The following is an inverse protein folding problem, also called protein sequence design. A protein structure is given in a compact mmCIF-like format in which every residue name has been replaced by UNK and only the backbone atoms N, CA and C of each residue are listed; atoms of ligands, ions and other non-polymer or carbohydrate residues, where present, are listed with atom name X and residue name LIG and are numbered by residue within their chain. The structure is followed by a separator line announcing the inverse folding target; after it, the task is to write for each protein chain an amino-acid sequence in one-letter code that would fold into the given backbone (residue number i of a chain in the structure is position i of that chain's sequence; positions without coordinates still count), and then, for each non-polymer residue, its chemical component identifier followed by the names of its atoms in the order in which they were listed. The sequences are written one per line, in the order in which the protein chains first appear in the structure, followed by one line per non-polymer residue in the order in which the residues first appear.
data_IF_229771373040
#
_entry.id   IF_229771373040
#
_cell.length_a   1.000
_cell.length_b   1.000
_cell.length_c   1.000
_cell.angle_alpha   90.00
_cell.angle_beta   90.00
_cell.angle_gamma   90.00
#
_symmetry.space_group_name_H-M   'P 1'
#
loop_
_entity.id
_entity.type
_entity.pdbx_description
1 polymer ?
#
# COMPACT_ATOMS: atom_id res chain seq x y z
N UNK A 1 4.75 14.08 -9.19
CA UNK A 1 5.85 12.94 -8.36
C UNK A 1 5.91 13.64 -6.94
N UNK A 2 5.90 12.69 -6.08
CA UNK A 2 5.98 12.82 -4.54
C UNK A 2 6.56 13.49 -4.19
N UNK A 3 6.81 14.24 -3.50
CA UNK A 3 8.63 14.24 -2.81
C UNK A 3 8.76 12.98 -1.40
N UNK A 4 10.02 12.04 -1.62
CA UNK A 4 10.54 11.08 -1.12
C UNK A 4 10.19 11.28 0.47
N UNK A 5 10.09 12.61 0.56
CA UNK A 5 10.01 12.89 2.24
C UNK A 5 8.70 12.56 2.95
N UNK A 6 7.74 13.30 1.93
CA UNK A 6 6.53 13.23 2.16
C UNK A 6 6.05 12.05 2.38
N UNK A 7 6.68 11.25 1.47
CA UNK A 7 5.56 9.84 1.46
C UNK A 7 6.69 8.97 2.96
N UNK A 8 7.57 9.18 3.09
CA UNK A 8 8.93 9.02 4.05
C UNK A 8 7.94 9.52 5.94
N UNK A 9 7.45 10.65 5.20
CA UNK A 9 6.82 11.18 6.81
C UNK A 9 5.69 9.85 7.48
N UNK A 10 4.88 9.83 5.98
CA UNK A 10 3.61 9.31 5.89
C UNK A 10 3.82 8.11 6.64
N UNK A 11 4.36 7.12 5.93
CA UNK A 11 4.74 5.83 6.27
C UNK A 11 5.23 5.59 7.32
N UNK A 12 5.92 6.62 8.43
CA UNK A 12 6.22 6.53 9.90
C UNK A 12 4.73 6.70 10.54
N UNK A 13 4.24 7.96 10.18
CA UNK A 13 3.15 8.26 10.74
C UNK A 13 1.85 7.13 10.90
N UNK A 14 1.54 6.34 9.39
CA UNK A 14 0.59 5.08 9.60
C UNK A 14 1.51 3.64 10.45
N UNK A 15 2.67 3.70 9.98
CA UNK A 15 3.05 2.89 10.62
C UNK A 15 3.35 2.40 12.11
N UNK A 16 3.42 3.58 12.53
CA UNK A 16 3.82 4.08 14.04
C UNK A 16 1.85 3.33 14.84
N UNK A 17 1.26 3.25 14.77
CA UNK A 17 0.21 2.81 15.45
C UNK A 17 -0.09 1.55 14.76
N UNK A 18 -0.18 0.93 13.86
CA UNK A 18 -0.15 -0.44 13.52
C UNK A 18 1.15 -0.94 12.85
N UNK A 19 2.27 -1.67 13.92
CA UNK A 19 3.32 -2.33 13.63
C UNK A 19 3.18 -3.34 12.32
N UNK A 20 3.96 -3.82 11.53
CA UNK A 20 4.21 -4.70 11.19
C UNK A 20 4.11 -6.20 11.60
N UNK A 21 3.73 -7.10 11.35
CA UNK A 21 3.72 -8.41 12.52
C UNK A 21 4.16 -9.60 11.74
N UNK A 22 5.09 -10.27 12.14
CA UNK A 22 5.23 -11.37 11.19
C UNK A 22 4.05 -12.79 11.52
N UNK A 23 3.38 -12.78 10.27
CA UNK A 23 2.06 -13.39 10.32
C UNK A 23 2.05 -13.53 8.50
N UNK A 24 0.54 -14.77 8.59
CA UNK A 24 0.19 -15.15 6.74
C UNK A 24 0.28 -14.07 6.71
N UNK A 25 -0.52 -12.47 6.45
CA UNK A 25 -1.46 -12.12 5.81
C UNK A 25 -0.25 -11.14 5.21
N UNK A 26 1.15 -10.50 6.53
CA UNK A 26 2.46 -9.86 5.86
C UNK A 26 2.86 -10.68 4.77
N UNK A 27 3.54 -11.78 5.18
CA UNK A 27 4.48 -12.92 3.84
C UNK A 27 3.46 -12.92 2.92
N UNK A 28 2.51 -12.62 2.53
CA UNK A 28 1.69 -12.43 1.26
C UNK A 28 1.77 -11.26 0.73
N UNK A 29 1.49 -9.99 1.34
CA UNK A 29 1.87 -8.93 0.90
C UNK A 29 2.96 -8.57 0.68
N UNK A 30 3.93 -9.06 1.13
CA UNK A 30 5.67 -9.25 0.90
C UNK A 30 5.83 -9.73 -0.67
N UNK A 31 5.29 -10.65 -0.70
CA UNK A 31 5.58 -12.35 -1.99
C UNK A 31 5.04 -10.61 -2.89
N UNK A 32 3.64 -10.24 -3.08
CA UNK A 32 2.70 -9.57 -3.45
C UNK A 32 3.84 -8.28 -4.17
N UNK A 33 4.13 -7.67 -3.64
CA UNK A 33 4.48 -6.16 -3.48
C UNK A 33 6.11 -6.08 -2.90
N UNK A 34 7.14 -6.25 -3.91
CA UNK A 34 8.25 -5.75 -3.51
C UNK A 34 8.30 -4.61 -2.89
N UNK A 35 7.75 -3.99 -2.82
CA UNK A 35 8.20 -2.30 -2.25
C UNK A 35 8.33 -2.02 -0.90
N UNK A 36 9.07 -2.39 0.12
CA UNK A 36 8.48 -2.53 1.44
C UNK A 36 7.67 -1.33 1.82
N UNK A 37 8.04 -0.37 1.41
CA UNK A 37 7.42 1.40 2.21
C UNK A 37 5.59 1.05 1.84
N UNK A 38 5.49 0.74 1.13
CA UNK A 38 3.98 0.31 -0.05
C UNK A 38 3.05 -0.74 0.50
N UNK A 39 4.50 -2.01 0.40
CA UNK A 39 3.52 -3.23 1.81
C UNK A 39 3.43 -3.02 3.12
N UNK A 40 4.44 -2.18 3.81
CA UNK A 40 3.91 -2.25 5.08
C UNK A 40 2.65 -0.76 5.40
N UNK A 41 2.70 0.32 4.58
CA UNK A 41 1.27 1.44 4.81
C UNK A 41 -0.17 0.25 4.66
N UNK A 42 -0.05 -0.68 3.72
CA UNK A 42 -1.00 -1.10 3.16
C UNK A 42 -1.79 -2.35 4.52
N UNK A 43 -0.66 -2.82 5.04
CA UNK A 43 -0.80 -3.42 6.37
C UNK A 43 -1.20 -2.83 7.16
N UNK A 44 -0.53 -1.51 7.67
CA UNK A 44 -1.09 -0.96 8.82
C UNK A 44 -2.89 -0.07 8.05
N UNK A 45 -3.05 0.28 7.57
CA UNK A 45 -4.46 0.51 6.69
C UNK A 45 -5.13 -0.43 6.83
N UNK A 46 -5.16 -1.42 6.44
CA UNK A 46 -6.25 -2.41 5.94
C UNK A 46 -5.90 -3.95 6.75
N UNK A 47 -4.95 -4.13 7.42
CA UNK A 47 -4.68 -5.12 8.36
C UNK A 47 -4.59 -6.96 7.46
N UNK A 48 -5.93 -7.63 7.95
CA UNK A 48 -6.14 -8.75 7.23
C UNK A 48 -6.86 -8.57 5.75
N UNK A 49 -7.29 -7.06 5.85
CA UNK A 49 -7.88 -7.21 4.56
C UNK A 49 -6.61 -6.73 3.51
N UNK A 50 -5.44 -6.69 3.73
CA UNK A 50 -4.69 -5.99 2.68
C UNK A 50 -4.35 -6.61 1.22
N UNK A 51 -4.44 -8.48 1.35
CA UNK A 51 -4.33 -9.00 -0.04
C UNK A 51 -5.52 -8.83 -0.58
N UNK A 52 -7.18 -8.80 -0.19
CA UNK A 52 -8.16 -8.58 -1.08
C UNK A 52 -8.07 -6.71 -1.45
N UNK A 53 -7.60 -5.98 -0.70
CA UNK A 53 -7.05 -4.66 -1.22
C UNK A 53 -6.18 -4.89 -2.26
N UNK A 54 -4.91 -5.89 -2.01
CA UNK A 54 -4.39 -5.55 -3.52
C UNK A 54 -4.74 -6.23 -4.58
N UNK A 55 -5.68 -7.41 -4.59
CA UNK A 55 -6.03 -8.39 -5.45
C UNK A 55 -7.49 -7.94 -6.11
N UNK A 56 -7.89 -7.46 -5.22
CA UNK A 56 -9.60 -6.95 -5.81
C UNK A 56 -9.02 -5.64 -6.88
N UNK A 57 -10.22 -5.50 -7.57
CA UNK A 57 -10.45 -4.46 -8.60
C UNK A 57 -10.95 -3.42 -7.69
N UNK A 58 -10.62 -2.53 -7.66
CA UNK A 58 -10.92 -0.96 -7.17
C UNK A 58 -11.87 -0.09 -8.02
N UNK A 59 -12.68 0.35 -7.92
CA UNK A 59 -13.34 1.30 -7.92
C UNK A 59 -12.74 2.71 -8.78
N UNK A 60 -12.43 3.00 -7.20
CA UNK A 60 -11.48 4.83 -7.11
C UNK A 60 -10.10 4.63 -7.78
N UNK A 61 -9.19 3.52 -8.49
CA UNK A 61 -8.40 3.90 -8.65
C UNK A 61 -8.74 3.20 -10.59
N UNK A 62 -9.87 3.18 -11.21
CA UNK A 62 -10.20 3.29 -12.30
C UNK A 62 -9.42 2.33 -13.42
N UNK A 63 -8.89 1.29 -12.76
CA UNK A 63 -8.30 0.38 -13.57
C UNK A 63 -8.15 -1.08 -12.66
N UNK A 64 -6.79 -1.50 -13.18
CA UNK A 64 -7.11 -3.46 -12.58
C UNK A 64 -6.53 -3.43 -11.17
N UNK A 65 -6.48 -4.20 -10.15
CA UNK A 65 -6.24 -4.29 -8.67
C UNK A 65 -5.08 -3.23 -8.54
N UNK A 66 -4.94 -2.55 -7.49
CA UNK A 66 -3.83 -1.76 -6.75
C UNK A 66 -2.35 -3.00 -6.91
N UNK A 67 -2.38 -4.12 -7.02
CA UNK A 67 -1.39 -4.81 -7.60
C UNK A 67 -0.81 -4.77 -8.30
N UNK A 68 -1.88 -4.82 -9.64
CA UNK A 68 -1.34 -4.82 -11.17
C UNK A 68 -0.56 -3.01 -11.87
N UNK A 69 -1.32 -1.94 -10.27
CA UNK A 69 -0.62 -0.80 -10.44
C UNK A 69 0.66 -0.77 -10.01
N UNK A 70 1.08 -1.03 -9.21
CA UNK A 70 2.24 -1.65 -8.56
C UNK A 70 3.12 -1.85 -9.16
N UNK A 71 2.76 -2.82 -9.81
CA UNK A 71 3.87 -3.76 -10.64
C UNK A 71 4.28 -2.95 -12.37
N UNK A 72 3.00 -1.80 -12.47
CA UNK A 72 3.77 -1.04 -13.64
C UNK A 72 4.76 0.27 -13.52
N UNK A 73 5.22 0.82 -14.31
CA UNK A 73 6.43 1.25 -14.64
C UNK A 73 6.42 2.59 -13.43
N UNK A 74 5.25 3.42 -13.60
CA UNK A 74 4.82 4.43 -13.27
C UNK A 74 3.97 4.45 -12.01
N UNK A 75 3.30 3.37 -11.88
CA UNK A 75 1.90 3.14 -10.67
C UNK A 75 2.59 3.66 -9.33
N UNK A 76 3.49 3.37 -9.16
CA UNK A 76 3.72 3.13 -7.63
C UNK A 76 4.27 4.50 -7.54
N UNK A 77 4.11 5.63 -8.18
CA UNK A 77 3.44 7.19 -7.49
C UNK A 77 2.16 7.12 -7.59
N UNK A 78 1.38 6.55 -8.28
CA UNK A 78 -0.31 6.83 -8.76
C UNK A 78 -1.06 6.10 -7.03
N UNK A 79 -0.05 4.97 -6.64
CA UNK A 79 -0.71 3.95 -5.85
C UNK A 79 -0.19 4.80 -4.16
N UNK A 80 1.14 5.96 -4.07
CA UNK A 80 1.36 6.28 -3.09
C UNK A 80 0.30 7.44 -2.64
N UNK A 81 0.26 7.83 -4.22
CA UNK A 81 -0.76 9.07 -4.05
C UNK A 81 -2.01 8.79 -3.68
N UNK A 82 -3.00 7.55 -4.10
CA UNK A 82 -3.98 7.39 -3.56
C UNK A 82 -4.14 6.85 -2.07
N UNK A 83 -3.27 6.39 -1.69
CA UNK A 83 -2.70 6.05 -0.10
C UNK A 83 -2.98 7.23 0.71
N UNK A 84 -1.99 8.03 0.10
CA UNK A 84 -1.60 9.74 1.04
C UNK A 84 -3.02 10.37 1.13
N UNK A 85 -4.00 10.15 0.17
CA UNK A 85 -5.21 11.17 -0.29
C UNK A 85 -6.11 10.68 0.59
N UNK A 86 -6.02 9.23 1.17
CA UNK A 86 -7.33 8.41 1.46
C UNK A 86 -6.77 7.38 3.09
N UNK A 87 -5.86 8.21 3.72
CA UNK A 87 -5.50 7.54 5.16
C UNK A 87 -6.67 7.12 5.59
N UNK A 88 -7.96 7.28 5.73
CA UNK A 88 -9.29 6.89 6.27
C UNK A 88 -9.83 5.58 6.00
N UNK A 89 -9.32 5.12 4.93
CA UNK A 89 -9.94 3.98 4.30
C UNK A 89 -9.49 2.81 4.99
#
# INVERSE_FOLDING_TARGET
MIKSDDWMKFVLSITTDRPWVDNEATKEIARLVAQEDIARVVYSLFGAGSVSFLTESNRDLNMNSPLDLIKSEDGGDLIRQFLMSNPWL
#
